data_IF_127917153030
#
_entry.id   IF_127917153030
#
_cell.length_a   1.000
_cell.length_b   1.000
_cell.length_c   1.000
_cell.angle_alpha   90.00
_cell.angle_beta   90.00
_cell.angle_gamma   90.00
#
_symmetry.space_group_name_H-M   'P 1'
#
loop_
_entity.id
_entity.type
_entity.pdbx_description
1 polymer ?
#
# COMPACT_ATOMS: atom_id res chain seq x y z
N UNK A 1 22.44 14.15 34.00
CA UNK A 1 21.15 13.26 32.71
C UNK A 1 20.37 12.96 33.96
N UNK A 2 19.17 13.45 32.98
CA UNK A 2 17.86 13.42 33.55
C UNK A 2 17.39 12.08 32.97
N UNK A 3 17.23 10.72 33.71
CA UNK A 3 16.62 9.95 33.67
C UNK A 3 15.08 9.99 33.39
N UNK A 4 14.43 11.07 32.52
CA UNK A 4 13.36 11.11 32.43
C UNK A 4 12.74 10.32 31.33
N UNK A 5 11.96 9.50 31.50
CA UNK A 5 11.81 8.77 31.06
C UNK A 5 10.68 9.40 29.41
N UNK A 6 11.22 9.43 28.07
CA UNK A 6 9.95 9.98 27.24
C UNK A 6 8.86 9.88 27.51
N UNK A 7 8.36 11.20 27.04
CA UNK A 7 6.65 11.03 26.76
C UNK A 7 5.67 10.05 26.16
N UNK A 8 4.65 9.70 26.55
CA UNK A 8 3.89 9.30 25.86
C UNK A 8 3.79 9.72 24.21
N UNK A 9 3.71 9.51 23.67
CA UNK A 9 3.02 10.38 21.97
C UNK A 9 1.79 9.95 22.21
N UNK A 10 1.37 11.10 22.36
CA UNK A 10 -0.34 11.43 22.40
C UNK A 10 -1.06 11.42 20.62
N UNK A 11 -1.54 9.92 19.83
CA UNK A 11 -1.79 10.33 18.55
C UNK A 11 -3.46 10.59 18.48
N UNK A 12 -3.86 11.09 19.43
CA UNK A 12 -4.91 12.15 19.27
C UNK A 12 -4.71 13.36 18.80
N UNK A 13 -3.76 14.04 19.11
CA UNK A 13 -3.28 15.56 18.58
C UNK A 13 -2.26 15.11 17.89
N UNK A 14 -2.43 14.49 16.43
CA UNK A 14 -0.78 14.59 16.28
C UNK A 14 0.07 16.22 15.63
N UNK A 15 -0.77 17.20 16.11
CA UNK A 15 0.16 18.63 16.11
C UNK A 15 1.09 19.10 16.85
N UNK A 16 0.77 18.48 18.39
CA UNK A 16 1.20 19.08 19.58
C UNK A 16 2.68 18.54 20.20
N UNK A 17 3.49 17.77 19.66
CA UNK A 17 4.45 17.95 20.42
C UNK A 17 4.77 19.57 20.86
N UNK A 18 4.88 19.58 22.20
CA UNK A 18 4.90 20.90 22.59
C UNK A 18 6.11 21.73 22.46
N UNK A 19 7.10 21.16 21.20
CA UNK A 19 8.17 22.35 21.14
C UNK A 19 8.95 22.00 19.91
N UNK A 20 7.92 21.39 18.63
CA UNK A 20 8.25 21.64 17.37
C UNK A 20 7.37 22.69 16.67
N UNK A 21 7.85 24.31 16.77
CA UNK A 21 6.74 24.78 16.14
C UNK A 21 7.10 25.02 14.63
N UNK A 22 7.59 23.89 14.28
CA UNK A 22 8.07 23.91 12.70
C UNK A 22 6.68 23.57 11.83
N UNK A 23 6.67 24.67 11.16
CA UNK A 23 4.84 24.07 10.49
C UNK A 23 5.21 23.00 9.49
N UNK A 24 6.75 22.65 8.68
CA UNK A 24 7.01 21.79 7.87
C UNK A 24 6.85 20.57 8.12
N UNK A 25 7.40 20.15 9.86
CA UNK A 25 7.12 18.93 10.43
C UNK A 25 5.37 18.48 10.59
N UNK A 26 4.85 19.52 10.89
CA UNK A 26 3.49 19.31 11.37
C UNK A 26 3.23 18.86 9.94
N UNK A 27 3.25 19.55 8.65
CA UNK A 27 2.99 19.27 7.21
C UNK A 27 3.16 17.96 7.12
N UNK A 28 4.21 17.33 7.24
CA UNK A 28 5.11 15.67 6.99
C UNK A 28 4.39 15.09 7.68
N UNK A 29 4.19 15.17 9.45
CA UNK A 29 3.73 14.45 9.99
C UNK A 29 1.64 13.75 9.42
N UNK A 30 1.61 14.87 8.94
CA UNK A 30 -0.08 14.96 8.84
C UNK A 30 -0.58 14.58 7.66
N UNK A 31 0.46 14.89 6.58
CA UNK A 31 0.70 13.64 5.39
C UNK A 31 0.85 12.36 5.55
N UNK A 32 1.95 12.31 6.50
CA UNK A 32 2.28 10.25 7.27
C UNK A 32 1.16 9.99 7.70
N UNK A 33 0.17 10.76 8.19
CA UNK A 33 -1.21 10.38 9.06
C UNK A 33 -1.87 10.00 8.27
N UNK A 34 -2.17 10.82 6.93
CA UNK A 34 -3.28 10.35 6.05
C UNK A 34 -3.02 9.09 5.19
N UNK A 35 -1.56 9.12 5.12
CA UNK A 35 -1.08 7.65 4.03
C UNK A 35 -1.26 6.36 4.75
N UNK A 36 -0.83 6.93 6.52
CA UNK A 36 -1.20 6.10 7.07
C UNK A 36 -3.01 4.94 7.24
N UNK A 37 -3.23 6.14 7.37
CA UNK A 37 -5.40 5.96 7.70
C UNK A 37 -5.31 5.23 6.27
N UNK A 38 -4.69 6.10 5.30
CA UNK A 38 -5.30 5.09 3.95
C UNK A 38 -4.77 4.10 3.75
N UNK A 39 -3.70 3.62 4.23
CA UNK A 39 -3.31 1.93 4.21
C UNK A 39 -4.53 1.14 5.20
N UNK A 40 -4.62 1.62 6.43
CA UNK A 40 -5.83 0.71 7.14
C UNK A 40 -6.72 0.86 7.05
N UNK A 41 -6.79 1.65 6.22
CA UNK A 41 -8.56 2.17 4.93
C UNK A 41 -8.32 0.78 4.23
N UNK A 42 -7.53 0.37 3.27
CA UNK A 42 -7.24 -0.54 2.48
C UNK A 42 -7.26 -2.12 3.41
N UNK A 43 -6.58 -1.68 4.41
CA UNK A 43 -6.54 -3.32 5.16
C UNK A 43 -7.98 -3.46 5.24
N UNK A 44 -8.59 -2.34 6.03
CA UNK A 44 -10.08 -2.68 6.41
C UNK A 44 -11.07 -3.51 5.13
N UNK A 45 -10.84 -2.23 4.30
CA UNK A 45 -11.90 -2.61 3.01
C UNK A 45 -11.37 -4.11 2.39
N UNK A 46 -9.92 -4.52 2.43
CA UNK A 46 -9.82 -5.69 1.95
C UNK A 46 -10.17 -7.11 2.73
N UNK A 47 -10.33 -6.75 4.28
CA UNK A 47 -10.24 -7.78 5.04
C UNK A 47 -12.56 -7.88 4.60
N UNK A 48 -12.71 -6.79 5.04
CA UNK A 48 -14.34 -6.85 4.06
C UNK A 48 -14.80 -7.32 3.17
N UNK A 49 -13.83 -7.35 2.11
CA UNK A 49 -14.13 -7.58 0.52
C UNK A 49 -14.27 -9.32 0.79
N UNK A 50 -12.83 -9.95 1.62
CA UNK A 50 -12.64 -10.91 1.38
C UNK A 50 -14.32 -12.13 2.23
N UNK A 51 -14.41 -11.46 3.25
CA UNK A 51 -15.56 -11.65 3.98
C UNK A 51 -16.92 -12.08 3.40
N UNK A 52 -17.02 -10.75 2.61
CA UNK A 52 -18.53 -10.61 1.24
C UNK A 52 -18.46 -12.15 0.67
N UNK A 53 -17.24 -11.97 -0.08
CA UNK A 53 -16.67 -12.90 -1.30
C UNK A 53 -17.08 -14.10 -0.51
N UNK A 54 -16.37 -14.54 0.28
CA UNK A 54 -16.51 -15.99 1.27
C UNK A 54 -18.23 -16.35 1.31
N UNK A 55 -18.86 -15.73 1.78
CA UNK A 55 -20.52 -15.49 2.23
C UNK A 55 -20.74 -15.74 0.57
N UNK A 56 -20.63 -14.84 -0.63
CA UNK A 56 -21.11 -15.32 -1.32
C UNK A 56 -21.05 -16.55 -2.68
N UNK A 57 -19.57 -16.97 -2.43
CA UNK A 57 -18.85 -18.17 -2.67
C UNK A 57 -19.98 -19.57 -1.98
N UNK A 58 -19.61 -19.49 -0.50
CA UNK A 58 -20.68 -20.45 0.20
C UNK A 58 -21.97 -20.31 0.43
N UNK A 59 -22.80 -19.23 -0.14
CA UNK A 59 -23.89 -19.48 -0.46
C UNK A 59 -24.31 -20.01 -2.60
N UNK A 60 -23.67 -19.54 -3.16
CA UNK A 60 -23.56 -20.21 -4.53
C UNK A 60 -23.33 -21.86 -4.00
N UNK A 61 -22.44 -22.01 -4.02
CA UNK A 61 -22.22 -24.00 -3.47
C UNK A 61 -23.66 -24.71 -2.66
N UNK A 62 -24.17 -23.90 -1.62
CA UNK A 62 -24.91 -24.08 -0.75
C UNK A 62 -26.21 -24.18 -1.83
N UNK A 63 -26.63 -23.10 -2.46
CA UNK A 63 -27.42 -22.75 -3.47
C UNK A 63 -28.10 -24.52 -4.80
N UNK A 64 -26.59 -24.24 -5.21
CA UNK A 64 -26.18 -25.16 -6.10
C UNK A 64 -26.13 -26.63 -5.87
N UNK A 65 -26.03 -26.95 -3.94
CA UNK A 65 -26.23 -28.03 -3.76
C UNK A 65 -27.60 -28.35 -3.42
N UNK A 66 -28.22 -27.51 -2.79
CA UNK A 66 -29.39 -27.71 -2.24
C UNK A 66 -30.24 -27.92 -3.91
N UNK A 67 -30.07 -27.35 -4.82
CA UNK A 67 -30.50 -27.55 -5.99
C UNK A 67 -30.73 -28.93 -6.43
N UNK A 68 -29.75 -29.41 -6.17
CA UNK A 68 -29.40 -30.78 -6.77
C UNK A 68 -29.28 -32.27 -6.33
N UNK A 69 -29.13 -32.22 -4.65
CA UNK A 69 -29.85 -32.89 -4.05
C UNK A 69 -30.03 -32.34 -2.72
N UNK A 70 -31.36 -33.00 -1.94
CA UNK A 70 -32.59 -33.21 -1.36
C UNK A 70 -31.86 -32.80 0.36
N UNK A 71 -30.35 -32.88 0.43
CA UNK A 71 -29.60 -32.97 1.64
C UNK A 71 -28.13 -32.61 1.32
N UNK A 72 -27.65 -31.47 2.28
CA UNK A 72 -25.96 -31.36 2.23
C UNK A 72 -25.75 -31.54 3.47
N UNK A 73 -24.50 -32.69 3.75
CA UNK A 73 -23.71 -33.35 4.70
C UNK A 73 -23.01 -32.09 5.28
N UNK A 74 -22.97 -31.32 4.58
CA UNK A 74 -21.67 -29.69 4.88
C UNK A 74 -23.02 -28.73 4.92
N UNK A 75 -23.25 -28.13 5.94
CA UNK A 75 -24.21 -26.96 6.31
C UNK A 75 -23.48 -25.59 5.56
N UNK A 76 -23.97 -24.57 5.32
CA UNK A 76 -24.04 -22.78 4.81
C UNK A 76 -22.37 -22.47 5.42
N UNK A 77 -21.99 -22.86 6.88
CA UNK A 77 -20.88 -22.03 7.62
C UNK A 77 -19.75 -23.19 7.43
N UNK A 78 -20.26 -24.62 7.14
CA UNK A 78 -18.83 -25.45 6.35
C UNK A 78 -18.20 -25.43 5.54
N UNK A 79 -19.06 -24.35 4.14
CA UNK A 79 -18.68 -24.16 2.57
C UNK A 79 -18.07 -22.43 3.39
N UNK A 80 -18.14 -22.15 4.16
CA UNK A 80 -17.76 -20.86 4.56
C UNK A 80 -16.50 -21.14 5.25
N UNK A 81 -16.15 -21.55 6.15
CA UNK A 81 -14.72 -22.29 6.47
C UNK A 81 -13.80 -22.60 5.02
N UNK A 82 -14.38 -23.43 4.30
CA UNK A 82 -13.70 -24.57 3.86
C UNK A 82 -13.17 -23.10 2.55
N UNK A 83 -13.76 -22.32 2.41
CA UNK A 83 -13.17 -20.81 1.60
C UNK A 83 -12.13 -20.09 2.47
N UNK A 84 -12.26 -19.75 3.47
CA UNK A 84 -11.51 -18.91 3.96
C UNK A 84 -9.99 -19.85 4.86
N UNK A 85 -10.31 -21.18 4.87
CA UNK A 85 -9.40 -21.75 5.00
C UNK A 85 -8.47 -22.62 3.66
N UNK A 86 -9.31 -23.24 3.16
CA UNK A 86 -8.86 -23.61 1.79
C UNK A 86 -8.52 -22.49 0.74
N UNK A 87 -9.23 -22.02 0.42
CA UNK A 87 -9.27 -20.44 -0.79
C UNK A 87 -8.78 -19.65 -0.73
N UNK A 88 -8.75 -19.22 0.75
CA UNK A 88 -8.16 -18.12 0.99
C UNK A 88 -6.62 -17.84 1.08
N UNK A 89 -5.67 -18.73 1.49
CA UNK A 89 -4.58 -18.99 1.70
C UNK A 89 -4.38 -19.13 0.15
N UNK A 90 -4.95 -19.84 -0.92
CA UNK A 90 -4.29 -20.05 -2.31
C UNK A 90 -4.35 -18.82 -2.76
N UNK A 91 -5.38 -17.95 -2.73
CA UNK A 91 -5.75 -16.49 -3.30
C UNK A 91 -4.64 -15.43 -2.90
N UNK A 92 -4.25 -15.37 -1.55
CA UNK A 92 -3.20 -14.69 -1.36
C UNK A 92 -1.53 -15.11 -1.91
N UNK A 93 -1.45 -16.59 -2.49
CA UNK A 93 -0.64 -16.91 -2.55
C UNK A 93 -0.18 -16.55 -4.50
N UNK A 94 -1.45 -17.08 -5.02
CA UNK A 94 -1.84 -16.54 -6.27
C UNK A 94 -1.20 -14.77 -6.81
N UNK A 95 -2.08 -13.86 -5.69
CA UNK A 95 -1.53 -12.76 -5.79
C UNK A 95 -0.10 -12.54 -5.50
N UNK A 96 0.64 -13.15 -4.49
CA UNK A 96 1.98 -13.01 -4.42
C UNK A 96 2.76 -13.56 -5.37
N UNK A 97 2.29 -14.24 -6.41
CA UNK A 97 3.14 -15.20 -7.44
C UNK A 97 2.95 -14.50 -8.74
N UNK A 98 1.93 -13.89 -9.37
CA UNK A 98 0.93 -13.09 -10.28
C UNK A 98 1.56 -11.55 -9.86
N UNK A 99 2.07 -10.69 -8.96
CA UNK A 99 2.27 -9.16 -8.56
C UNK A 99 0.84 -8.86 -8.85
N UNK A 100 0.35 -8.81 -9.09
CA UNK A 100 -1.19 -7.90 -9.41
C UNK A 100 -1.63 -7.83 -10.46
N UNK A 101 -0.67 -9.39 -11.86
CA UNK A 101 -1.02 -9.09 -13.13
C UNK A 101 -1.98 -10.46 -13.33
N UNK A 102 -2.54 -10.79 -12.44
CA UNK A 102 -2.91 -12.54 -12.57
C UNK A 102 -3.74 -12.36 -13.94
N UNK A 103 -4.99 -11.66 -14.53
CA UNK A 103 -5.83 -11.20 -15.62
C UNK A 103 -4.88 -11.30 -16.53
N UNK A 104 -3.99 -10.46 -16.72
CA UNK A 104 -2.87 -10.28 -18.09
C UNK A 104 -2.23 -11.31 -18.24
N UNK A 105 -1.56 -12.19 -17.24
CA UNK A 105 -1.08 -13.32 -17.28
C UNK A 105 -1.67 -14.84 -18.03
N UNK A 106 -3.16 -14.23 -17.64
CA UNK A 106 -4.04 -15.64 -18.44
C UNK A 106 -4.51 -15.15 -19.53
N UNK A 107 -4.69 -13.87 -19.37
CA UNK A 107 -5.51 -13.42 -20.85
C UNK A 107 -4.41 -13.59 -22.14
N UNK A 108 -2.90 -13.88 -22.25
CA UNK A 108 -1.97 -14.64 -22.88
C UNK A 108 -1.84 -15.89 -23.27
N UNK A 109 -3.03 -16.35 -22.47
CA UNK A 109 -2.79 -17.65 -22.96
C UNK A 109 -4.12 -18.28 -23.46
N UNK A 110 -4.97 -17.58 -23.78
CA UNK A 110 -6.27 -17.81 -24.53
C UNK A 110 -5.89 -17.56 -26.10
N UNK A 111 -6.31 -18.68 -26.70
CA UNK A 111 -5.79 -18.91 -28.15
C UNK A 111 -6.84 -18.29 -29.05
N UNK A 112 -7.23 -17.27 -29.60
CA UNK A 112 -8.11 -16.94 -30.80
C UNK A 112 -9.09 -18.30 -31.44
N UNK A 113 -8.04 -18.83 -31.89
CA UNK A 113 -8.47 -20.29 -32.55
C UNK A 113 -9.17 -21.32 -32.18
N UNK A 114 -10.71 -21.39 -32.32
CA UNK A 114 -11.45 -22.35 -31.92
C UNK A 114 -11.37 -23.28 -32.81
N UNK A 115 -11.00 -24.90 -32.98
CA UNK A 115 -11.45 -25.75 -33.46
C UNK A 115 -12.51 -26.49 -33.49
N UNK A 116 -13.24 -26.59 -32.30
CA UNK A 116 -14.44 -27.11 -31.85
C UNK A 116 -15.62 -25.88 -31.47
N UNK A 117 -16.68 -26.26 -31.37
CA UNK A 117 -17.80 -25.61 -30.30
C UNK A 117 -17.28 -26.14 -28.93
N UNK A 118 -16.69 -26.95 -28.38
CA UNK A 118 -16.67 -27.73 -27.15
C UNK A 118 -15.67 -26.76 -26.59
N UNK A 119 -14.35 -26.22 -27.56
CA UNK A 119 -13.37 -25.63 -27.06
C UNK A 119 -13.64 -24.19 -26.98
N UNK A 120 -14.19 -24.03 -27.84
CA UNK A 120 -15.30 -22.79 -27.71
C UNK A 120 -16.01 -22.26 -26.01
N UNK A 121 -16.93 -23.44 -25.84
CA UNK A 121 -17.51 -23.48 -24.47
C UNK A 121 -16.82 -23.43 -23.39
N UNK A 122 -15.47 -23.90 -23.34
CA UNK A 122 -14.46 -24.61 -22.54
C UNK A 122 -13.83 -23.01 -22.60
N UNK A 123 -13.45 -21.93 -23.10
CA UNK A 123 -12.24 -21.01 -23.50
C UNK A 123 -13.08 -20.04 -22.61
N UNK A 124 -15.06 -19.72 -22.81
CA UNK A 124 -15.10 -18.92 -22.51
C UNK A 124 -15.32 -19.36 -20.94
N UNK A 125 -15.52 -20.46 -20.36
CA UNK A 125 -15.47 -20.65 -19.27
C UNK A 125 -14.11 -20.54 -18.63
N UNK A 126 -13.17 -20.62 -19.12
CA UNK A 126 -12.06 -20.32 -18.43
C UNK A 126 -11.68 -18.80 -18.43
N UNK A 127 -12.04 -18.29 -19.20
CA UNK A 127 -12.26 -16.54 -19.34
C UNK A 127 -13.22 -15.77 -18.13
N UNK A 128 -14.20 -16.63 -17.83
CA UNK A 128 -15.22 -16.13 -16.91
C UNK A 128 -14.28 -16.61 -15.77
N UNK A 129 -14.00 -17.88 -15.34
CA UNK A 129 -13.61 -18.02 -14.03
C UNK A 129 -11.85 -17.24 -14.07
N UNK A 130 -11.80 -16.71 -14.94
CA UNK A 130 -10.37 -15.92 -14.96
C UNK A 130 -10.39 -14.68 -14.39
N UNK A 131 -12.07 -13.86 -14.79
CA UNK A 131 -12.64 -12.49 -14.51
C UNK A 131 -13.01 -13.00 -13.34
N UNK A 132 -13.27 -14.27 -12.50
CA UNK A 132 -14.02 -13.84 -11.35
C UNK A 132 -13.03 -14.11 -10.45
N UNK A 133 -12.00 -14.90 -10.68
CA UNK A 133 -10.54 -14.82 -10.08
C UNK A 133 -9.83 -13.59 -9.42
N UNK A 134 -9.60 -12.86 -10.60
CA UNK A 134 -9.52 -11.75 -10.34
C UNK A 134 -10.28 -10.66 -9.20
N UNK A 135 -11.69 -10.63 -9.40
CA UNK A 135 -12.29 -9.60 -8.53
C UNK A 135 -12.19 -10.72 -7.03
N UNK A 136 -11.93 -11.64 -7.24
CA UNK A 136 -11.50 -12.44 -5.72
C UNK A 136 -10.27 -11.90 -5.00
N UNK A 137 -8.95 -11.81 -5.93
CA UNK A 137 -7.99 -11.14 -5.25
C UNK A 137 -7.87 -9.57 -5.45
N UNK A 138 -9.05 -8.84 -5.30
CA UNK A 138 -8.63 -7.70 -4.92
C UNK A 138 -8.65 -7.78 -3.25
N UNK A 139 -9.37 -8.33 -2.57
CA UNK A 139 -9.30 -8.04 -1.23
C UNK A 139 -7.75 -8.56 -0.54
N UNK A 140 -7.01 -9.89 -1.32
CA UNK A 140 -5.72 -9.57 -1.09
C UNK A 140 -5.06 -9.07 -1.24
N UNK A 141 -5.32 -8.39 -2.81
CA UNK A 141 -4.08 -7.18 -3.12
C UNK A 141 -4.50 -6.12 -1.97
N UNK A 142 -5.40 -5.33 -1.94
CA UNK A 142 -5.67 -4.25 -1.06
C UNK A 142 -5.01 -4.84 0.45
N UNK A 143 -5.03 -6.03 1.01
CA UNK A 143 -4.38 -6.19 2.04
C UNK A 143 -3.17 -6.37 2.17
N UNK A 144 -2.19 -6.90 0.66
CA UNK A 144 -1.08 -6.87 0.59
C UNK A 144 -0.11 -5.17 0.33
N UNK A 145 -1.33 -4.76 -0.22
CA UNK A 145 -0.46 -3.15 -0.52
C UNK A 145 -0.87 -2.21 0.88
N UNK A 146 -1.89 -2.22 1.90
CA UNK A 146 -1.67 -1.90 2.95
C UNK A 146 -0.78 -2.65 4.08
N UNK A 147 -0.67 -3.24 3.90
CA UNK A 147 0.81 -4.16 4.55
C UNK A 147 2.11 -3.77 4.28
N UNK A 148 2.63 -3.84 2.69
CA UNK A 148 3.38 -3.02 2.07
C UNK A 148 4.02 -1.77 2.79
N UNK A 149 2.71 -0.79 2.32
CA UNK A 149 2.37 0.86 2.56
C UNK A 149 3.12 0.59 3.90
N UNK A 150 2.51 0.37 4.87
CA UNK A 150 2.82 0.44 6.38
C UNK A 150 3.86 -0.25 6.81
N UNK A 151 4.53 -1.22 5.97
CA UNK A 151 6.00 -2.10 6.47
C UNK A 151 7.53 -1.06 5.79
N UNK A 152 6.66 -0.55 4.69
CA UNK A 152 7.51 0.70 3.88
C UNK A 152 7.43 1.92 4.37
N UNK A 153 6.57 2.37 5.19
CA UNK A 153 6.71 3.33 5.99
C UNK A 153 7.21 3.34 7.50
N UNK A 154 8.00 2.15 7.63
CA UNK A 154 8.89 2.37 8.80
C UNK A 154 10.22 2.77 8.86
N UNK A 155 11.01 3.68 8.04
CA UNK A 155 12.40 4.22 7.83
C UNK A 155 11.96 6.01 8.56
N UNK A 156 11.05 6.28 8.75
CA UNK A 156 10.72 7.89 9.44
C UNK A 156 10.04 7.37 10.69
N UNK A 157 9.55 6.27 11.32
CA UNK A 157 8.81 5.86 12.41
C UNK A 157 9.52 6.92 13.63
N UNK A 158 10.62 7.27 13.66
CA UNK A 158 11.59 7.96 14.42
C UNK A 158 11.29 9.78 14.51
N UNK A 159 10.64 10.06 15.61
CA UNK A 159 10.72 11.65 15.50
C UNK A 159 11.78 12.88 14.56
N UNK A 160 13.20 12.09 15.16
CA UNK A 160 14.10 12.65 14.56
C UNK A 160 14.10 13.09 13.37
N UNK A 161 13.17 11.41 12.31
CA UNK A 161 13.79 11.70 11.03
C UNK A 161 12.69 12.47 10.51
N UNK A 162 12.01 13.14 11.18
CA UNK A 162 10.85 14.20 10.38
C UNK A 162 11.64 15.30 10.34
N UNK A 163 12.42 15.95 11.70
CA UNK A 163 12.57 16.96 11.90
C UNK A 163 14.16 17.46 10.43
N UNK A 164 14.76 16.26 10.66
CA UNK A 164 15.88 16.02 9.37
C UNK A 164 15.38 16.15 7.83
N UNK A 165 14.15 15.62 7.89
CA UNK A 165 13.64 16.24 6.64
C UNK A 165 12.77 17.19 6.33
N UNK A 166 12.22 18.18 7.11
CA UNK A 166 11.96 18.91 7.34
C UNK A 166 13.13 19.96 6.90
N UNK A 167 14.47 19.74 7.99
CA UNK A 167 15.97 20.56 7.74
C UNK A 167 16.27 20.55 6.16
N UNK A 168 16.33 19.38 5.54
CA UNK A 168 16.31 19.32 4.00
C UNK A 168 15.49 20.58 3.11
N UNK A 169 14.14 19.76 3.37
CA UNK A 169 13.22 20.72 2.58
C UNK A 169 13.11 22.46 3.23
N UNK A 170 13.82 22.93 4.29
CA UNK A 170 14.27 24.16 4.57
C UNK A 170 15.68 24.78 3.14
N UNK A 171 16.36 24.15 3.27
CA UNK A 171 17.41 23.90 2.81
C UNK A 171 17.20 24.17 0.96
N UNK A 172 16.37 22.97 0.62
CA UNK A 172 16.14 23.24 -0.71
C UNK A 172 14.94 24.62 -1.17
N UNK A 173 14.57 25.14 0.50
CA UNK A 173 13.61 26.13 0.07
C UNK A 173 14.08 27.50 -0.13
N UNK A 174 15.37 27.42 0.31
CA UNK A 174 16.48 28.59 0.42
C UNK A 174 17.03 28.78 -0.52
N UNK A 175 17.24 27.62 -1.08
CA UNK A 175 18.03 27.00 -2.78
C UNK A 175 17.00 26.57 -3.87
N UNK A 176 16.58 27.96 -4.51
CA UNK A 176 15.42 27.52 -5.36
C UNK A 176 15.76 27.12 -6.59
N UNK A 177 16.88 26.52 -6.80
CA UNK A 177 17.47 25.31 -7.54
C UNK A 177 18.12 24.19 -7.30
N UNK A 178 18.24 22.95 -8.48
CA UNK A 178 18.37 21.83 -8.12
C UNK A 178 20.33 21.67 -6.88
N UNK A 179 20.15 20.85 -5.76
CA UNK A 179 21.38 20.93 -5.06
C UNK A 179 21.86 19.49 -5.06
N UNK A 180 23.24 19.19 -5.03
CA UNK A 180 23.57 17.95 -4.92
C UNK A 180 23.49 17.13 -3.17
N UNK A 181 23.51 15.96 -3.63
CA UNK A 181 23.08 15.14 -2.31
C UNK A 181 24.16 15.09 -1.63
N UNK A 182 24.83 15.53 -1.47
CA UNK A 182 26.73 15.43 -1.14
C UNK A 182 26.42 16.91 -0.21
N UNK A 183 25.90 17.86 -0.46
CA UNK A 183 25.97 19.21 0.47
C UNK A 183 24.62 18.71 0.81
N UNK A 184 23.97 18.20 0.85
CA UNK A 184 22.91 17.86 1.98
C UNK A 184 23.47 16.95 3.42
N UNK A 185 24.20 16.79 3.11
CA UNK A 185 24.76 15.80 4.02
C UNK A 185 25.51 16.44 5.41
N UNK A 186 25.16 16.14 6.87
CA UNK A 186 25.45 16.83 8.02
C UNK A 186 26.93 15.10 8.00
N UNK A 187 27.98 16.27 8.52
CA UNK A 187 29.15 15.43 8.95
C UNK A 187 28.66 14.74 10.08
N UNK A 188 28.94 13.52 9.60
CA UNK A 188 29.07 11.98 10.64
C UNK A 188 27.46 12.14 9.99
N UNK A 189 26.44 11.89 8.90
CA UNK A 189 25.48 11.40 8.76
C UNK A 189 25.92 9.93 8.27
N UNK A 190 24.86 8.97 8.15
CA UNK A 190 24.63 7.68 7.34
C UNK A 190 24.50 7.86 6.21
N UNK A 191 24.89 7.76 5.32
CA UNK A 191 24.46 7.48 3.81
C UNK A 191 23.04 6.76 3.72
N UNK A 192 22.81 5.63 4.41
CA UNK A 192 22.13 4.87 4.34
C UNK A 192 20.77 5.84 4.95
N UNK A 193 21.15 6.35 6.33
CA UNK A 193 20.38 6.80 6.73
C UNK A 193 19.72 8.04 5.88
N UNK A 194 20.22 8.79 5.13
CA UNK A 194 19.96 10.03 4.25
C UNK A 194 19.14 9.46 3.27
N UNK A 195 19.45 8.76 2.56
CA UNK A 195 18.82 7.66 1.31
C UNK A 195 17.37 7.53 1.71
N UNK A 196 17.47 6.98 2.62
CA UNK A 196 16.38 6.62 3.39
C UNK A 196 15.14 7.92 3.32
N UNK A 197 15.75 8.79 3.78
CA UNK A 197 14.87 9.96 4.21
C UNK A 197 14.64 10.80 2.57
N UNK A 198 15.15 10.97 1.94
CA UNK A 198 15.35 11.30 0.32
C UNK A 198 14.21 10.81 0.19
N UNK A 199 14.36 9.23 -0.29
CA UNK A 199 13.31 8.42 -0.87
C UNK A 199 12.06 8.79 -0.39
N UNK A 200 11.99 8.29 1.12
CA UNK A 200 10.66 8.72 1.63
C UNK A 200 10.11 10.40 0.95
N UNK A 201 10.69 10.86 0.96
CA UNK A 201 10.37 12.48 0.23
C UNK A 201 9.99 12.23 -1.00
N UNK A 202 11.06 11.91 -1.79
CA UNK A 202 10.47 11.11 -3.17
C UNK A 202 9.07 10.42 -3.24
N UNK A 203 9.08 9.62 -2.68
CA UNK A 203 7.36 8.99 -2.73
C UNK A 203 6.15 9.64 -2.34
N UNK A 204 6.70 10.67 -1.72
CA UNK A 204 5.59 11.45 -1.06
C UNK A 204 5.53 12.88 -2.16
N UNK A 205 6.22 12.81 -2.95
CA UNK A 205 6.15 14.16 -3.92
C UNK A 205 6.29 15.29 -3.15
N UNK A 206 7.74 15.11 -2.21
CA UNK A 206 8.14 16.21 -1.94
C UNK A 206 9.14 16.93 -2.58
N UNK A 207 10.08 15.98 -2.90
CA UNK A 207 11.47 16.01 -4.23
C UNK A 207 11.40 15.50 -5.00
N UNK A 208 11.96 16.10 -6.32
CA UNK A 208 12.20 15.16 -7.37
C UNK A 208 14.16 14.86 -7.04
N UNK A 209 14.05 13.38 -7.78
CA UNK A 209 15.82 12.97 -7.63
C UNK A 209 15.87 12.82 -8.95
N UNK A 210 17.24 13.49 -9.51
CA UNK A 210 17.42 13.29 -10.54
C UNK A 210 17.88 11.70 -11.30
N UNK A 211 17.93 11.47 -12.55
CA UNK A 211 18.32 10.09 -12.92
C UNK A 211 19.56 9.61 -12.54
N UNK A 212 20.53 10.53 -12.03
CA UNK A 212 22.04 10.15 -11.88
C UNK A 212 21.85 10.13 -10.12
N UNK A 213 21.01 10.40 -9.19
CA UNK A 213 20.99 10.48 -8.37
C UNK A 213 21.86 11.12 -7.36
N UNK A 214 22.49 12.30 -8.12
CA UNK A 214 23.38 13.26 -7.55
C UNK A 214 22.43 14.59 -7.13
N UNK A 215 21.43 14.83 -7.99
CA UNK A 215 20.96 16.39 -7.48
C UNK A 215 19.32 16.05 -7.37
N UNK A 216 18.80 16.74 -6.28
CA UNK A 216 17.51 16.73 -5.82
C UNK A 216 16.79 18.39 -5.98
N UNK A 217 15.66 18.73 -6.06
CA UNK A 217 14.86 19.34 -5.94
C UNK A 217 13.58 19.50 -5.49
N UNK A 218 13.45 20.72 -4.70
CA UNK A 218 11.48 20.61 -4.41
C UNK A 218 10.58 20.17 -5.57
N UNK A 219 9.79 19.58 -5.62
CA UNK A 219 8.95 19.29 -6.75
C UNK A 219 8.25 20.77 -7.01
N UNK A 220 7.16 20.87 -8.09
CA UNK A 220 6.36 21.86 -8.09
C UNK A 220 5.47 22.20 -7.05
N UNK A 221 4.72 20.83 -6.91
CA UNK A 221 3.38 20.94 -5.52
C UNK A 221 3.97 21.38 -4.70
N UNK A 222 4.90 20.67 -3.73
CA UNK A 222 5.71 20.79 -2.83
C UNK A 222 6.25 22.75 -2.37
N UNK A 223 6.83 22.95 -3.38
CA UNK A 223 7.39 24.44 -3.70
C UNK A 223 6.01 24.97 -3.38
N UNK A 224 4.75 25.01 -4.19
CA UNK A 224 3.63 25.70 -3.93
C UNK A 224 3.33 25.94 -2.57
N UNK A 225 2.79 25.00 -1.94
CA UNK A 225 2.71 24.03 -0.40
C UNK A 225 3.52 25.01 0.28
N UNK A 226 4.78 24.93 -0.04
CA UNK A 226 5.67 25.71 1.22
C UNK A 226 6.09 27.23 1.17
N UNK A 227 5.49 27.93 0.07
CA UNK A 227 5.82 29.79 -0.23
C UNK A 227 4.82 30.09 0.84
N UNK A 228 3.81 29.61 1.67
CA UNK A 228 3.12 29.98 2.81
C UNK A 228 3.53 29.71 3.97
N UNK A 229 4.68 29.19 4.24
CA UNK A 229 5.21 29.00 5.43
C UNK A 229 6.79 29.75 5.66
N UNK A 230 7.05 30.55 4.86
CA UNK A 230 7.89 31.57 4.90
C UNK A 230 7.69 32.58 5.40
#
# INVERSE_FOLDING_TARGET
MSDQPPEPIDYRDPGTLPNSSDPIVARLMAKHALTSAGAVGLLAAGVGIIVVAGAIVASIICFILYSLTDSTWIGWWGWYLVFLLGMLPLLFWEERRSRGNYFADRATDFSPSFSSRGEFELQNFQVGAAVYTDMLLWGPRAILKGVATLRGENPLQHSRRFERGAAILRQLLEHDEAMFVSKLAQPGENHVELSNILRWLDDHDYIGISSDQKRIWLSTPARAAMKDLK
#
